data_IF_636018745727
#
_entry.id   IF_636018745727
#
_cell.length_a   1.000
_cell.length_b   1.000
_cell.length_c   1.000
_cell.angle_alpha   90.00
_cell.angle_beta   90.00
_cell.angle_gamma   90.00
#
_symmetry.space_group_name_H-M   'P 1'
#
loop_
_entity.id
_entity.type
_entity.pdbx_description
1 polymer ?
#
# COMPACT_ATOMS: atom_id res chain seq x y z
N UNK A 1 -60.82 -20.53 19.60
CA UNK A 1 -61.52 -18.91 19.26
C UNK A 1 -60.70 -18.13 18.73
N UNK A 2 -60.85 -18.23 17.74
CA UNK A 2 -61.35 -17.30 16.43
C UNK A 2 -60.96 -15.88 16.88
N UNK A 3 -60.56 -15.24 15.49
CA UNK A 3 -60.01 -15.11 14.38
C UNK A 3 -59.45 -14.35 13.71
N UNK A 4 -58.52 -14.20 12.88
CA UNK A 4 -58.44 -14.21 11.53
C UNK A 4 -58.71 -12.41 11.26
N UNK A 5 -58.00 -11.17 10.50
CA UNK A 5 -57.83 -11.65 9.56
C UNK A 5 -56.92 -10.39 9.06
N UNK A 6 -55.51 -10.98 7.94
CA UNK A 6 -55.05 -10.39 6.50
C UNK A 6 -55.90 -9.23 6.04
N UNK A 7 -55.16 -8.07 5.28
CA UNK A 7 -54.93 -7.79 3.45
C UNK A 7 -53.77 -6.75 3.80
N UNK A 8 -53.07 -7.40 2.49
CA UNK A 8 -52.73 -6.42 1.58
C UNK A 8 -53.38 -6.40 0.21
N UNK A 9 -53.93 -5.30 -0.57
CA UNK A 9 -53.00 -5.48 -1.97
C UNK A 9 -52.34 -4.32 -2.48
N UNK A 10 -52.20 -3.77 -3.90
CA UNK A 10 -52.29 -4.44 -5.10
C UNK A 10 -51.27 -3.95 -5.86
N UNK A 11 -50.70 -4.70 -6.50
CA UNK A 11 -50.31 -4.26 -7.93
C UNK A 11 -50.85 -3.90 -9.01
N UNK A 12 -50.61 -2.94 -10.03
CA UNK A 12 -51.40 -2.47 -11.07
C UNK A 12 -50.80 -2.54 -12.28
N UNK A 13 -51.22 -3.27 -13.35
CA UNK A 13 -50.24 -3.93 -14.52
C UNK A 13 -51.25 -2.86 -15.39
N UNK A 14 -50.44 -2.96 -16.64
CA UNK A 14 -51.10 -2.52 -18.34
C UNK A 14 -49.95 -1.78 -18.64
N UNK A 15 -50.34 -1.55 -20.14
CA UNK A 15 -50.01 -2.77 -21.13
C UNK A 15 -48.98 -2.79 -21.49
N UNK A 16 -48.10 -4.20 -22.42
CA UNK A 16 -47.16 -3.75 -23.93
C UNK A 16 -47.18 -3.53 -24.72
N UNK A 17 -46.02 -3.33 -25.38
CA UNK A 17 -45.71 -2.77 -26.58
C UNK A 17 -44.31 -3.27 -26.71
N UNK A 18 -44.46 -4.49 -27.91
CA UNK A 18 -43.57 -4.96 -28.02
C UNK A 18 -42.71 -4.29 -29.34
N UNK A 19 -41.52 -4.27 -29.03
CA UNK A 19 -40.56 -3.65 -30.59
C UNK A 19 -39.23 -4.75 -30.69
N UNK A 20 -39.32 -4.92 -31.88
CA UNK A 20 -38.42 -6.09 -32.44
C UNK A 20 -36.81 -5.99 -32.35
N UNK A 21 -36.20 -6.83 -32.06
CA UNK A 21 -34.96 -6.96 -31.90
C UNK A 21 -34.72 -6.82 -33.70
N UNK A 22 -33.46 -6.39 -34.13
CA UNK A 22 -32.66 -6.40 -35.42
C UNK A 22 -31.97 -7.39 -35.65
N UNK A 23 -32.22 -8.49 -36.72
CA UNK A 23 -30.89 -9.64 -36.75
C UNK A 23 -29.93 -8.96 -37.64
N UNK A 24 -28.72 -9.38 -37.78
CA UNK A 24 -27.62 -8.90 -38.34
C UNK A 24 -27.19 -9.14 -40.02
N UNK A 25 -26.70 -8.54 -40.86
CA UNK A 25 -27.18 -8.83 -41.86
C UNK A 25 -25.14 -8.50 -42.30
N UNK A 26 -24.87 -10.22 -43.27
CA UNK A 26 -23.92 -10.26 -43.48
C UNK A 26 -23.73 -10.06 -45.11
N UNK A 27 -23.10 -9.71 -45.32
CA UNK A 27 -21.66 -9.90 -46.54
C UNK A 27 -21.77 -9.77 -47.71
N UNK A 28 -21.37 -8.82 -49.04
CA UNK A 28 -20.78 -9.08 -50.00
C UNK A 28 -20.13 -8.33 -50.92
N UNK A 29 -18.84 -8.83 -50.96
CA UNK A 29 -18.22 -8.98 -52.40
C UNK A 29 -17.18 -7.39 -52.96
N UNK A 30 -16.11 -7.65 -53.41
CA UNK A 30 -14.98 -6.85 -53.80
C UNK A 30 -14.75 -5.88 -54.72
N UNK A 31 -14.18 -4.75 -55.38
CA UNK A 31 -13.00 -5.41 -56.02
C UNK A 31 -12.50 -3.97 -56.30
N UNK A 32 -10.81 -4.04 -55.90
CA UNK A 32 -9.95 -3.24 -57.10
C UNK A 32 -9.84 -1.83 -56.77
N UNK A 33 -8.77 -1.28 -56.91
CA UNK A 33 -7.84 -0.74 -57.42
C UNK A 33 -7.78 0.00 -58.90
N UNK A 34 -7.27 1.79 -58.39
CA UNK A 34 -7.16 2.54 -60.01
C UNK A 34 -6.92 3.80 -59.13
N UNK A 35 -5.26 4.31 -59.77
CA UNK A 35 -4.65 5.27 -59.42
C UNK A 35 -4.87 6.53 -61.15
N UNK A 36 -4.94 7.65 -60.59
CA UNK A 36 -4.43 8.30 -61.86
C UNK A 36 -4.50 10.06 -61.40
N UNK A 37 -3.51 10.21 -61.48
CA UNK A 37 -3.18 12.01 -62.02
C UNK A 37 -3.59 13.74 -61.57
N UNK A 38 -2.67 13.83 -61.32
CA UNK A 38 -2.73 15.59 -60.66
C UNK A 38 -2.86 16.43 -62.89
N UNK A 39 -3.52 17.27 -62.57
CA UNK A 39 -3.25 18.59 -63.39
C UNK A 39 -3.89 19.97 -62.91
N UNK A 40 -2.73 20.76 -62.88
CA UNK A 40 -2.39 22.17 -62.81
C UNK A 40 -3.58 23.02 -62.93
N UNK A 41 -3.83 24.03 -62.36
CA UNK A 41 -4.34 25.52 -62.81
C UNK A 41 -3.67 26.24 -62.00
N UNK A 42 -2.96 27.27 -62.55
CA UNK A 42 -2.33 28.59 -61.58
C UNK A 42 -3.42 29.31 -62.27
N UNK A 43 -3.39 30.67 -61.59
CA UNK A 43 -4.19 31.76 -61.73
C UNK A 43 -2.92 32.88 -60.60
N UNK A 44 -2.75 33.67 -60.32
CA UNK A 44 -1.63 34.68 -59.85
C UNK A 44 -2.79 36.18 -60.05
N UNK A 45 -3.34 36.57 -58.95
CA UNK A 45 -3.46 38.08 -58.88
C UNK A 45 -2.81 38.70 -57.25
N UNK A 46 -1.86 39.56 -57.20
CA UNK A 46 -1.38 40.59 -56.16
C UNK A 46 -2.60 40.89 -55.33
N UNK A 47 -3.19 41.65 -54.31
CA UNK A 47 -2.85 41.93 -52.92
C UNK A 47 -3.63 41.90 -52.30
N UNK A 48 -3.70 42.70 -50.49
CA UNK A 48 -2.45 43.05 -49.68
C UNK A 48 -2.61 41.96 -48.63
N UNK A 49 -1.50 42.12 -47.72
CA UNK A 49 -1.59 41.41 -45.98
C UNK A 49 -2.25 42.48 -45.29
N UNK A 50 -2.95 41.77 -45.01
CA UNK A 50 -3.31 41.91 -43.42
C UNK A 50 -3.21 40.68 -42.27
N UNK A 51 -2.50 41.05 -41.22
CA UNK A 51 -1.84 40.45 -40.11
C UNK A 51 -2.95 39.23 -39.77
N UNK A 52 -2.36 38.01 -40.24
CA UNK A 52 -3.45 36.96 -38.70
C UNK A 52 -2.48 36.21 -38.96
N UNK A 53 -2.19 35.83 -37.06
CA UNK A 53 -1.72 35.23 -36.54
C UNK A 53 -1.87 35.11 -35.36
N UNK A 54 -3.09 34.08 -34.99
CA UNK A 54 -2.90 32.65 -34.52
C UNK A 54 -2.76 32.54 -33.39
N UNK A 55 -3.66 31.53 -32.90
CA UNK A 55 -4.28 31.13 -31.13
C UNK A 55 -3.00 30.90 -30.74
N UNK A 56 -2.79 31.60 -29.59
CA UNK A 56 -2.05 31.31 -28.30
C UNK A 56 -2.03 29.63 -28.35
N UNK A 57 -0.57 29.14 -28.36
CA UNK A 57 -0.39 27.85 -28.20
C UNK A 57 -0.53 27.50 -26.69
N UNK A 58 -0.68 26.12 -26.28
CA UNK A 58 -0.55 26.51 -24.57
C UNK A 58 1.04 26.44 -24.49
N UNK A 59 1.82 27.15 -23.42
CA UNK A 59 3.16 26.78 -22.74
C UNK A 59 3.18 25.95 -22.45
N UNK A 60 3.81 24.78 -23.70
CA UNK A 60 4.75 23.70 -22.65
C UNK A 60 6.21 23.93 -22.18
N UNK A 61 6.43 23.95 -21.28
CA UNK A 61 7.70 24.27 -20.79
C UNK A 61 8.33 22.91 -21.01
N UNK A 62 9.24 22.74 -22.46
CA UNK A 62 10.05 21.52 -22.28
C UNK A 62 11.33 21.28 -21.33
N UNK A 63 10.98 20.05 -20.84
CA UNK A 63 12.00 19.52 -19.65
C UNK A 63 12.57 18.90 -20.62
N UNK A 64 13.98 19.10 -21.34
CA UNK A 64 15.17 18.49 -21.97
C UNK A 64 16.32 18.83 -21.67
N UNK A 65 17.07 18.57 -21.20
CA UNK A 65 18.69 18.62 -21.34
C UNK A 65 19.07 16.91 -20.75
N UNK A 66 20.08 16.34 -21.19
CA UNK A 66 20.30 15.12 -20.45
C UNK A 66 22.24 15.34 -20.17
N UNK A 67 22.57 14.62 -19.10
CA UNK A 67 23.73 14.97 -18.15
C UNK A 67 25.19 15.46 -19.49
N UNK A 68 26.32 16.14 -19.26
CA UNK A 68 27.06 16.70 -19.94
C UNK A 68 28.21 17.12 -19.10
N UNK A 69 29.12 15.98 -18.81
CA UNK A 69 30.10 16.37 -17.71
C UNK A 69 31.45 17.52 -18.33
N UNK A 70 31.53 18.54 -17.05
CA UNK A 70 31.73 19.62 -16.94
C UNK A 70 32.82 19.50 -15.57
N UNK A 71 34.28 18.97 -15.07
CA UNK A 71 34.57 18.98 -13.98
C UNK A 71 35.54 20.90 -13.81
N UNK A 72 35.14 21.49 -13.10
CA UNK A 72 35.75 22.54 -12.29
C UNK A 72 35.61 22.68 -10.64
N UNK A 73 36.48 22.23 -9.72
CA UNK A 73 36.81 22.89 -8.84
C UNK A 73 36.30 24.00 -7.83
N UNK A 74 36.07 23.00 -6.56
CA UNK A 74 36.06 23.95 -5.82
C UNK A 74 34.91 23.96 -4.34
N UNK A 75 34.24 22.98 -3.88
CA UNK A 75 33.62 22.94 -2.17
C UNK A 75 33.38 21.77 -2.39
N UNK A 76 33.42 21.44 -0.99
CA UNK A 76 33.17 19.82 -0.35
C UNK A 76 31.48 19.69 -0.86
N UNK A 77 31.45 18.70 -1.70
CA UNK A 77 29.55 18.12 -2.69
C UNK A 77 28.87 17.65 -1.34
N UNK A 78 28.24 17.77 -0.44
CA UNK A 78 27.60 17.22 0.68
C UNK A 78 26.84 16.33 -0.54
N UNK A 79 26.48 15.13 -0.44
CA UNK A 79 25.82 14.14 -1.65
C UNK A 79 24.42 15.28 -1.76
N UNK A 80 24.14 15.03 -3.33
CA UNK A 80 23.28 16.03 -3.93
C UNK A 80 21.94 15.07 -3.93
N UNK A 81 21.80 13.96 -3.81
CA UNK A 81 20.38 13.24 -3.85
C UNK A 81 19.59 12.85 -2.86
N UNK A 82 18.68 14.29 -2.64
CA UNK A 82 17.92 14.42 -1.84
C UNK A 82 16.46 13.02 -1.78
N UNK A 83 16.10 13.06 -0.64
CA UNK A 83 15.44 11.86 -0.46
C UNK A 83 13.95 11.84 -0.66
N UNK A 84 12.98 11.02 -1.29
CA UNK A 84 12.62 10.29 -2.47
C UNK A 84 10.96 10.11 -1.57
N UNK A 85 9.72 10.76 -1.96
CA UNK A 85 8.94 10.65 -0.67
C UNK A 85 7.90 9.80 -1.87
N UNK A 86 7.91 10.43 -3.08
CA UNK A 86 7.15 9.89 -4.07
C UNK A 86 7.93 9.53 -5.30
N UNK A 87 7.69 8.27 -6.32
CA UNK A 87 8.45 8.34 -7.19
C UNK A 87 7.88 8.48 -7.96
N UNK A 88 8.65 9.42 -9.30
CA UNK A 88 7.41 9.50 -10.44
C UNK A 88 7.58 8.43 -11.50
N UNK A 89 6.48 8.10 -11.86
CA UNK A 89 6.03 7.11 -12.62
C UNK A 89 7.07 7.39 -14.10
N UNK A 90 7.81 7.35 -14.47
CA UNK A 90 8.66 8.06 -15.58
C UNK A 90 9.28 7.20 -16.04
N UNK A 91 9.10 6.69 -17.71
CA UNK A 91 10.37 5.87 -18.50
C UNK A 91 10.25 7.13 -19.46
N UNK A 92 11.35 7.45 -20.01
CA UNK A 92 12.36 7.85 -20.76
C UNK A 92 11.46 7.66 -22.32
N UNK A 93 10.46 6.47 -21.98
CA UNK A 93 9.38 6.25 -23.50
C UNK A 93 8.34 5.46 -22.79
N UNK A 94 7.51 6.70 -21.90
CA UNK A 94 5.98 6.46 -22.06
C UNK A 94 5.46 5.15 -22.25
N UNK A 95 5.54 4.60 -20.81
CA UNK A 95 4.58 2.83 -21.16
C UNK A 95 4.51 2.47 -19.40
N UNK A 96 2.85 2.60 -19.35
CA UNK A 96 2.60 1.81 -18.13
C UNK A 96 2.72 0.46 -17.62
N UNK A 97 2.91 -0.23 -19.12
CA UNK A 97 3.81 -1.35 -19.38
C UNK A 97 4.78 -1.92 -19.37
N UNK A 98 5.42 -0.92 -19.40
CA UNK A 98 7.39 -0.65 -18.85
C UNK A 98 7.44 -0.64 -18.13
N UNK A 99 7.31 -0.13 -16.96
CA UNK A 99 6.68 -0.18 -15.27
C UNK A 99 6.15 -0.97 -14.46
N UNK A 100 5.40 -1.71 -15.19
CA UNK A 100 4.42 -3.07 -14.82
C UNK A 100 5.97 -4.07 -14.95
N UNK A 101 6.53 -4.02 -16.33
CA UNK A 101 7.12 -5.21 -16.63
C UNK A 101 8.84 -5.19 -15.80
N UNK A 102 8.87 -4.48 -15.38
CA UNK A 102 10.08 -3.63 -14.46
C UNK A 102 9.84 -3.99 -12.82
N UNK A 103 8.55 -3.33 -12.46
CA UNK A 103 8.17 -4.15 -11.29
C UNK A 103 8.05 -5.63 -11.12
N UNK A 104 7.57 -6.08 -12.25
CA UNK A 104 7.32 -7.66 -12.43
C UNK A 104 8.25 -8.58 -12.57
N UNK A 105 9.90 -7.80 -12.86
CA UNK A 105 11.08 -8.52 -12.92
C UNK A 105 12.07 -7.84 -11.64
N UNK A 106 11.45 -7.18 -10.79
CA UNK A 106 12.44 -6.64 -9.78
C UNK A 106 11.89 -8.34 -8.64
N UNK A 107 13.44 -8.63 -7.74
CA UNK A 107 13.42 -9.14 -6.68
C UNK A 107 12.12 -8.88 -5.62
N UNK A 108 11.44 -10.05 -5.31
CA UNK A 108 10.48 -9.90 -3.89
C UNK A 108 10.74 -9.88 -2.74
N UNK A 109 12.15 -10.39 -2.56
CA UNK A 109 12.50 -10.50 -1.15
C UNK A 109 13.92 -9.31 -0.38
N UNK A 110 13.27 -8.78 0.17
CA UNK A 110 14.36 -7.83 0.82
C UNK A 110 14.97 -8.70 2.05
N UNK A 111 16.47 -8.97 2.18
CA UNK A 111 17.01 -9.74 3.26
C UNK A 111 16.89 -9.02 4.04
N UNK A 112 17.35 -9.97 5.48
CA UNK A 112 17.63 -9.37 6.65
C UNK A 112 18.62 -8.45 6.52
N UNK A 113 18.58 -7.17 7.12
CA UNK A 113 19.86 -6.37 7.29
C UNK A 113 19.61 -5.64 5.59
N UNK A 114 18.86 -5.83 4.97
CA UNK A 114 19.11 -4.69 3.96
C UNK A 114 18.42 -3.18 4.35
N UNK A 115 19.46 -1.84 4.08
CA UNK A 115 18.78 -0.88 4.84
C UNK A 115 19.06 0.04 3.12
N UNK A 116 17.75 0.30 2.38
CA UNK A 116 17.12 0.86 1.55
C UNK A 116 17.11 2.73 1.08
N UNK A 117 17.72 3.26 2.88
CA UNK A 117 17.59 4.73 3.45
C UNK A 117 17.88 4.38 4.45
N UNK A 118 19.16 5.02 5.10
CA UNK A 118 19.30 5.04 6.66
C UNK A 118 18.88 6.14 7.42
N UNK A 119 17.85 7.00 6.68
CA UNK A 119 17.30 8.13 7.39
C UNK A 119 17.55 9.51 8.05
N UNK A 120 18.66 8.99 7.27
CA UNK A 120 19.77 10.59 7.88
C UNK A 120 19.23 11.51 7.32
N UNK A 121 18.50 11.71 6.09
CA UNK A 121 18.25 13.09 5.78
C UNK A 121 16.25 13.06 5.87
N UNK A 122 15.97 13.44 7.20
CA UNK A 122 14.93 13.84 7.25
C UNK A 122 14.13 13.84 8.38
N UNK A 123 13.41 14.34 9.20
CA UNK A 123 12.52 14.44 10.36
C UNK A 123 12.43 13.26 10.95
N UNK A 124 12.23 12.13 10.34
CA UNK A 124 12.12 10.46 10.70
C UNK A 124 13.07 9.91 11.64
N UNK A 125 14.29 10.45 11.05
CA UNK A 125 15.66 9.69 11.51
C UNK A 125 16.49 10.60 12.40
N UNK A 126 16.34 12.20 12.54
CA UNK A 126 17.11 13.20 13.50
C UNK A 126 16.66 12.12 14.54
N UNK A 127 17.30 11.47 15.26
CA UNK A 127 17.33 10.89 16.28
C UNK A 127 19.31 11.19 17.20
N UNK A 128 19.28 11.17 18.17
CA UNK A 128 20.90 11.04 18.82
C UNK A 128 21.22 9.24 18.40
N UNK A 129 22.32 9.54 17.65
CA UNK A 129 22.04 7.79 17.05
C UNK A 129 22.87 6.96 18.57
N UNK A 130 23.40 7.84 19.86
CA UNK A 130 23.60 6.99 20.60
C UNK A 130 21.79 6.49 22.09
N UNK A 131 20.90 7.22 21.36
CA UNK A 131 19.48 6.95 21.82
C UNK A 131 18.42 6.16 21.14
N UNK A 132 18.67 6.61 19.43
CA UNK A 132 17.63 5.88 18.91
C UNK A 132 18.01 6.22 17.25
N UNK A 133 17.63 5.07 16.67
CA UNK A 133 18.32 4.45 15.12
C UNK A 133 17.13 3.86 14.13
N UNK A 134 16.61 4.94 12.96
CA UNK A 134 16.04 4.38 11.90
C UNK A 134 16.52 4.26 10.68
N UNK A 135 16.15 2.95 10.16
CA UNK A 135 16.46 2.81 8.69
C UNK A 135 15.68 1.66 7.91
N UNK A 136 15.42 1.90 6.91
CA UNK A 136 14.61 1.50 6.20
C UNK A 136 14.62 0.21 5.11
N UNK A 137 13.68 -0.17 5.21
CA UNK A 137 14.08 -1.73 4.57
C UNK A 137 12.75 -2.04 3.12
N UNK A 138 12.21 -1.21 3.26
CA UNK A 138 11.35 -1.07 1.97
C UNK A 138 10.51 0.54 1.41
N UNK A 139 11.04 1.41 0.83
CA UNK A 139 10.53 2.87 0.42
C UNK A 139 10.47 2.89 -1.00
N UNK A 140 9.77 4.31 -1.44
CA UNK A 140 9.14 4.41 -3.15
C UNK A 140 10.59 4.93 -3.55
N UNK A 141 11.22 5.52 -2.69
CA UNK A 141 13.06 5.66 -2.89
C UNK A 141 13.81 4.37 -3.82
N UNK A 142 13.36 3.32 -3.24
CA UNK A 142 13.95 2.07 -3.77
C UNK A 142 14.37 1.53 -4.88
N UNK A 143 16.39 1.37 -5.35
CA UNK A 143 16.21 0.39 -6.37
C UNK A 143 16.51 -1.01 -5.73
N UNK A 144 16.36 -1.91 -7.11
CA UNK A 144 15.14 -1.66 -8.00
C UNK A 144 13.64 -1.20 -6.91
N UNK A 145 12.80 -0.46 -7.94
CA UNK A 145 11.75 -0.08 -7.50
C UNK A 145 10.62 -1.44 -7.03
N UNK A 146 9.74 -1.42 -6.01
CA UNK A 146 8.80 -1.88 -5.42
C UNK A 146 7.39 -1.54 -5.09
N UNK A 147 7.75 -0.70 -4.72
CA UNK A 147 6.17 0.09 -3.83
C UNK A 147 6.08 1.10 -3.89
N UNK A 148 5.46 2.34 -3.60
CA UNK A 148 5.22 3.51 -2.94
C UNK A 148 3.71 3.81 -2.00
N UNK A 149 2.75 2.35 -2.02
CA UNK A 149 1.76 2.68 -1.19
C UNK A 149 1.90 2.04 0.25
N UNK A 150 3.20 1.27 0.54
CA UNK A 150 3.71 1.17 1.52
C UNK A 150 4.95 1.39 1.90
N UNK A 151 5.47 1.54 2.92
CA UNK A 151 6.94 1.66 3.65
C UNK A 151 7.14 0.69 4.37
N UNK A 152 8.56 0.59 4.66
CA UNK A 152 9.13 -0.69 5.94
C UNK A 152 9.90 0.10 6.55
N UNK A 153 10.30 -0.01 7.69
CA UNK A 153 11.38 0.52 8.40
C UNK A 153 11.38 0.19 10.00
N UNK A 154 12.50 0.36 10.09
CA UNK A 154 12.81 0.00 11.50
C UNK A 154 13.17 1.13 12.26
N UNK A 155 12.84 1.47 13.83
CA UNK A 155 13.04 2.10 14.79
C UNK A 155 13.57 0.93 15.63
N UNK A 156 14.64 1.47 15.97
CA UNK A 156 15.42 1.04 17.22
C UNK A 156 15.98 2.17 18.34
N UNK A 157 15.55 1.73 19.99
CA UNK A 157 15.46 2.73 20.75
C UNK A 157 16.60 2.13 21.72
N UNK A 158 17.48 2.97 21.65
CA UNK A 158 18.82 2.13 22.99
C UNK A 158 18.47 2.03 23.97
N UNK A 159 19.07 1.23 25.21
CA UNK A 159 18.83 1.06 26.66
C UNK A 159 18.22 2.40 26.95
N UNK A 160 17.37 3.22 27.29
CA UNK A 160 17.14 4.23 28.30
C UNK A 160 16.81 5.37 27.22
N UNK A 161 16.83 5.18 26.13
CA UNK A 161 17.01 5.99 24.83
C UNK A 161 15.52 6.30 24.61
N UNK A 162 15.71 6.96 23.52
CA UNK A 162 14.26 7.63 22.94
C UNK A 162 14.40 8.56 21.73
N UNK A 163 13.60 8.99 20.88
CA UNK A 163 13.64 9.75 19.76
C UNK A 163 13.60 11.10 20.10
N UNK A 164 13.67 12.31 19.44
CA UNK A 164 13.58 13.56 19.53
C UNK A 164 11.81 14.37 19.69
N UNK A 165 11.24 13.29 18.58
CA UNK A 165 9.74 13.69 18.35
C UNK A 165 9.67 14.35 17.10
N UNK A 166 8.46 14.51 17.04
CA UNK A 166 7.74 14.71 16.03
C UNK A 166 6.03 15.19 15.52
N UNK A 167 5.74 15.65 14.66
CA UNK A 167 4.64 15.86 15.05
C UNK A 167 4.03 15.60 12.57
N UNK A 168 3.19 14.47 12.43
CA UNK A 168 2.63 14.88 10.85
C UNK A 168 1.65 13.68 10.89
N UNK A 169 0.86 14.72 9.46
CA UNK A 169 -0.39 13.80 9.00
C UNK A 169 -0.95 12.96 9.19
N UNK A 170 0.20 11.65 7.88
CA UNK A 170 0.19 10.39 7.99
C UNK A 170 -0.01 9.37 9.58
N UNK A 171 -0.59 8.85 9.63
CA UNK A 171 -0.55 7.22 10.50
C UNK A 171 1.07 7.18 10.03
N UNK A 172 1.19 6.07 11.49
CA UNK A 172 2.40 5.19 11.59
C UNK A 172 2.00 3.70 12.23
N UNK A 173 2.35 2.78 11.92
CA UNK A 173 1.91 1.78 12.43
C UNK A 173 3.10 0.83 12.91
N UNK A 174 3.57 0.46 14.75
CA UNK A 174 4.71 0.01 14.61
C UNK A 174 4.22 -1.30 15.67
N UNK A 175 5.03 -2.60 15.08
CA UNK A 175 4.49 -4.23 15.81
C UNK A 175 6.25 -4.11 16.26
N UNK A 176 5.53 -4.25 17.51
CA UNK A 176 6.77 -4.54 19.04
C UNK A 176 7.68 -5.57 18.73
N UNK A 177 8.87 -5.94 18.09
CA UNK A 177 9.60 -7.40 17.80
C UNK A 177 10.31 -7.27 18.81
N UNK A 178 10.87 -6.29 19.44
CA UNK A 178 11.43 -6.27 21.26
C UNK A 178 11.77 -5.16 21.80
N UNK A 179 12.07 -5.29 23.27
CA UNK A 179 11.71 -4.96 24.34
C UNK A 179 10.37 -4.40 24.91
N UNK A 180 9.98 -2.97 25.90
CA UNK A 180 8.65 -2.75 26.41
C UNK A 180 9.49 -0.90 26.56
N UNK A 181 8.58 -0.14 26.11
CA UNK A 181 8.72 1.19 26.67
C UNK A 181 7.13 1.80 26.12
N UNK A 182 7.12 3.00 25.99
CA UNK A 182 6.06 4.41 25.94
C UNK A 182 6.17 5.16 24.85
N UNK A 183 4.85 5.43 24.61
CA UNK A 183 5.05 6.48 23.44
C UNK A 183 4.15 8.03 24.28
N UNK A 184 4.60 8.50 24.13
CA UNK A 184 3.34 9.79 24.23
C UNK A 184 3.48 10.60 23.33
N UNK A 185 1.55 10.68 23.04
CA UNK A 185 1.11 11.82 22.06
C UNK A 185 0.21 12.66 22.52
N UNK A 186 0.13 13.84 22.14
CA UNK A 186 -0.40 15.01 22.26
C UNK A 186 -0.37 15.02 24.19
N UNK A 187 0.63 15.09 24.32
CA UNK A 187 0.65 14.87 25.79
C UNK A 187 0.27 13.56 26.92
N UNK A 188 -0.62 12.47 25.98
CA UNK A 188 -0.88 11.31 26.69
C UNK A 188 -0.17 10.31 26.71
N UNK A 189 0.12 8.94 27.58
CA UNK A 189 1.22 8.27 27.80
C UNK A 189 0.52 6.96 27.16
N UNK A 190 0.89 6.07 26.58
CA UNK A 190 0.40 4.86 26.32
C UNK A 190 1.84 3.80 26.35
N UNK A 191 1.57 2.48 27.11
CA UNK A 191 2.20 1.49 27.65
C UNK A 191 2.60 0.57 26.32
N UNK A 192 3.63 0.08 25.73
CA UNK A 192 3.86 -1.05 24.85
C UNK A 192 5.01 -2.19 25.78
N UNK A 193 4.97 -3.72 24.64
CA UNK A 193 5.92 -4.35 25.14
C UNK A 193 6.21 -5.23 24.05
N UNK A 194 6.85 -6.03 23.68
CA UNK A 194 7.24 -7.09 22.55
C UNK A 194 5.56 -7.76 22.43
N UNK A 195 5.31 -8.07 21.17
CA UNK A 195 4.20 -7.98 20.39
C UNK A 195 2.84 -7.35 20.64
N UNK A 196 3.07 -6.05 20.84
CA UNK A 196 2.20 -4.98 20.59
C UNK A 196 2.39 -4.40 19.36
N UNK A 197 1.07 -4.16 19.11
CA UNK A 197 0.97 -2.93 17.93
C UNK A 197 0.39 -1.81 18.30
N UNK A 198 1.29 -1.10 18.04
CA UNK A 198 1.26 0.60 18.34
C UNK A 198 0.68 1.63 17.01
N UNK A 199 0.16 2.60 17.47
CA UNK A 199 -0.55 3.74 16.37
C UNK A 199 0.07 4.94 16.76
N UNK A 200 0.45 5.05 16.06
CA UNK A 200 0.77 7.36 15.94
C UNK A 200 -0.17 7.34 14.57
N UNK A 201 -1.05 7.44 15.45
CA UNK A 201 -2.57 8.38 14.51
C UNK A 201 -2.46 9.89 13.92
N UNK A 202 -3.17 10.06 12.55
CA UNK A 202 -3.18 10.82 11.81
C UNK A 202 -3.09 12.36 13.17
N UNK A 203 -2.38 13.49 12.67
CA UNK A 203 -2.10 14.45 13.25
C UNK A 203 -1.76 14.52 14.75
N UNK A 204 -0.57 13.04 15.05
CA UNK A 204 -0.24 13.07 16.54
C UNK A 204 1.01 13.84 16.29
N UNK A 205 1.14 14.67 17.13
CA UNK A 205 2.90 15.06 17.88
C UNK A 205 3.28 14.17 18.95
N UNK A 206 4.08 12.99 18.52
CA UNK A 206 4.58 11.82 19.16
C UNK A 206 6.24 11.85 19.57
N UNK A 207 6.37 10.69 20.62
CA UNK A 207 8.24 10.65 20.87
C UNK A 207 7.75 9.11 21.63
N UNK A 208 8.56 8.51 20.89
CA UNK A 208 8.72 6.87 21.58
C UNK A 208 9.77 6.94 22.63
N UNK A 209 9.60 6.24 23.90
CA UNK A 209 10.77 5.86 24.47
C UNK A 209 11.01 4.58 24.88
N UNK A 210 12.23 4.17 25.53
CA UNK A 210 12.58 2.80 25.71
C UNK A 210 12.32 3.06 27.37
N UNK A 211 11.87 1.84 28.17
CA UNK A 211 11.75 1.65 29.22
C UNK A 211 12.66 1.17 30.29
N UNK A 212 13.48 0.06 29.23
CA UNK A 212 14.67 -0.90 30.07
C UNK A 212 15.94 0.35 29.79
N UNK A 213 16.21 0.45 30.88
CA UNK A 213 18.15 0.65 30.93
C UNK A 213 18.81 -0.19 30.75
N UNK A 214 18.60 -1.41 30.44
CA UNK A 214 19.77 -2.38 29.86
C UNK A 214 19.79 -3.05 28.68
N UNK A 215 18.43 -3.34 28.19
CA UNK A 215 18.08 -3.60 26.76
C UNK A 215 17.06 -2.97 25.84
N UNK A 216 18.14 -3.05 24.89
CA UNK A 216 17.44 -2.43 23.39
C UNK A 216 15.44 -2.88 23.09
N UNK A 217 14.82 -2.07 22.73
CA UNK A 217 13.65 -2.02 21.81
C UNK A 217 13.71 -1.97 20.28
N UNK A 218 12.67 -2.89 19.84
CA UNK A 218 12.93 -2.71 18.25
C UNK A 218 11.69 -2.93 17.96
N UNK A 219 11.45 -1.60 17.28
CA UNK A 219 9.81 -1.94 16.09
C UNK A 219 9.89 -1.97 15.13
N UNK A 220 9.47 -2.70 14.19
CA UNK A 220 8.88 -2.77 12.28
C UNK A 220 7.70 -1.66 12.02
N UNK A 221 7.90 -0.50 11.23
CA UNK A 221 6.92 0.39 11.45
C UNK A 221 6.47 0.20 9.72
N UNK A 222 5.05 0.47 9.76
CA UNK A 222 4.31 -0.30 8.51
C UNK A 222 3.84 1.59 8.20
N UNK A 223 3.79 2.19 7.07
CA UNK A 223 3.21 3.04 6.67
C UNK A 223 2.90 3.17 5.22
N UNK A 224 1.66 3.60 5.14
CA UNK A 224 0.74 4.00 3.82
C UNK A 224 1.38 5.70 3.96
N UNK A 225 2.59 6.38 3.78
CA UNK A 225 2.88 7.51 3.78
C UNK A 225 2.81 7.86 2.38
N UNK A 226 3.66 7.24 1.80
CA UNK A 226 3.59 7.48 0.44
C UNK A 226 2.06 8.06 -0.39
N UNK A 227 1.01 7.44 -0.05
CA UNK A 227 -0.18 7.78 -0.42
C UNK A 227 -0.59 9.26 0.36
N UNK A 228 -0.16 9.27 1.65
CA UNK A 228 -0.53 10.72 2.14
C UNK A 228 -0.09 12.07 1.41
N UNK A 229 1.00 11.79 1.07
CA UNK A 229 1.79 12.80 0.26
C UNK A 229 1.31 13.10 -1.34
N UNK A 230 0.86 11.73 -2.02
CA UNK A 230 -0.02 11.71 -3.29
C UNK A 230 -1.45 12.78 -3.20
N UNK A 231 -1.64 12.47 -1.63
CA UNK A 231 -3.38 13.21 -1.78
C UNK A 231 -2.79 14.76 -1.18
N UNK A 232 -1.57 15.40 -1.09
CA UNK A 232 -1.44 16.74 -0.58
C UNK A 232 -1.18 16.89 1.02
N UNK A 233 -1.37 15.63 1.60
CA UNK A 233 -0.81 15.67 3.05
C UNK A 233 0.22 15.97 3.78
N UNK A 234 0.47 16.98 3.43
CA UNK A 234 1.98 17.02 3.77
C UNK A 234 2.84 17.75 4.47
N UNK A 235 1.77 18.09 5.64
CA UNK A 235 1.87 18.92 7.23
C UNK A 235 2.97 17.71 8.19
N UNK A 236 4.28 17.93 8.33
CA UNK A 236 5.28 17.35 9.30
C UNK A 236 6.45 18.31 9.45
N UNK A 237 6.70 18.21 11.10
CA UNK A 237 7.46 18.77 11.83
C UNK A 237 8.15 18.60 13.19
N UNK A 238 9.38 19.18 13.92
CA UNK A 238 9.26 19.29 14.80
C UNK A 238 8.74 19.82 15.77
N UNK A 239 8.45 20.47 16.96
CA UNK A 239 7.90 21.30 18.06
C UNK A 239 8.95 22.01 18.02
N UNK A 240 8.04 23.30 17.54
CA UNK A 240 8.78 24.46 17.33
C UNK A 240 7.58 25.87 17.78
N UNK A 241 7.81 27.19 17.97
CA UNK A 241 7.14 28.21 17.67
C UNK A 241 6.43 28.05 16.47
N UNK A 242 5.36 28.79 16.18
CA UNK A 242 4.37 29.14 15.28
C UNK A 242 5.22 30.53 14.92
N UNK A 243 6.03 30.40 13.65
CA UNK A 243 6.57 32.00 13.53
C UNK A 243 5.62 32.80 12.67
N UNK A 244 4.62 32.59 12.44
CA UNK A 244 4.17 33.64 11.44
C UNK A 244 2.48 33.94 12.17
N UNK A 245 2.67 34.19 13.31
CA UNK A 245 1.65 34.43 14.19
C UNK A 245 0.38 35.35 14.05
N UNK A 246 1.12 36.70 13.29
CA UNK A 246 0.49 38.02 12.33
C UNK A 246 -0.31 37.43 11.41
N UNK A 247 0.30 36.49 10.59
CA UNK A 247 -0.44 36.09 9.25
C UNK A 247 -1.52 35.39 9.30
N UNK A 248 -2.03 34.80 10.90
CA UNK A 248 -2.83 33.78 11.23
C UNK A 248 -3.40 33.90 11.88
N UNK A 249 -5.09 33.52 12.27
CA UNK A 249 -5.92 33.65 13.19
C UNK A 249 -5.26 32.62 14.20
N UNK A 250 -5.91 32.86 15.48
CA UNK A 250 -5.49 32.03 16.96
C UNK A 250 -6.05 30.55 16.91
N UNK A 251 -4.99 29.97 17.34
CA UNK A 251 -5.20 28.77 17.14
C UNK A 251 -6.40 27.64 17.41
N UNK A 252 -6.78 26.74 16.60
CA UNK A 252 -8.03 25.83 16.86
C UNK A 252 -7.55 24.72 17.01
N UNK A 253 -8.17 23.81 17.41
CA UNK A 253 -7.80 22.16 17.57
C UNK A 253 -8.01 21.33 16.32
N UNK A 254 -6.86 20.67 16.30
CA UNK A 254 -6.96 20.01 14.89
C UNK A 254 -7.93 18.88 14.88
N UNK A 255 -8.79 18.36 16.03
CA UNK A 255 -9.43 17.08 15.74
C UNK A 255 -10.70 17.30 15.58
N UNK A 256 -11.04 18.79 15.14
CA UNK A 256 -12.01 19.17 14.48
C UNK A 256 -12.52 18.48 13.03
N UNK A 257 -11.45 18.11 12.61
CA UNK A 257 -11.09 17.42 11.13
C UNK A 257 -11.13 15.95 11.39
N UNK A 258 -10.91 15.52 12.70
CA UNK A 258 -10.92 13.95 13.20
C UNK A 258 -12.82 13.44 12.64
N UNK A 259 -12.73 12.05 12.45
CA UNK A 259 -13.75 11.16 12.26
C UNK A 259 -14.37 11.40 13.47
N UNK A 260 -15.89 11.63 13.98
CA UNK A 260 -16.17 11.14 15.18
C UNK A 260 -15.84 10.07 15.81
N UNK A 261 -15.43 10.17 17.52
CA UNK A 261 -15.08 8.75 18.08
C UNK A 261 -14.14 8.43 17.87
N UNK A 262 -12.94 9.02 17.08
CA UNK A 262 -11.39 8.91 16.70
C UNK A 262 -10.64 8.60 18.17
N UNK A 263 -11.23 9.47 18.65
CA UNK A 263 -10.35 9.58 20.15
C UNK A 263 -10.82 8.53 21.21
N UNK A 264 -11.94 7.69 21.24
CA UNK A 264 -11.91 6.73 21.83
C UNK A 264 -11.48 5.45 21.60
N UNK A 265 -10.77 5.19 20.16
CA UNK A 265 -10.73 4.33 19.54
C UNK A 265 -8.70 3.76 20.16
N UNK A 266 -8.82 2.37 20.61
CA UNK A 266 -7.23 2.19 20.94
C UNK A 266 -5.96 2.32 20.31
N UNK A 267 -5.19 2.72 21.04
CA UNK A 267 -3.88 2.79 20.05
C UNK A 267 -2.67 2.07 19.85
N UNK A 268 -3.04 1.35 21.49
CA UNK A 268 -1.94 -0.24 21.41
C UNK A 268 -3.26 -1.02 21.74
N UNK A 269 -2.72 -2.01 20.27
CA UNK A 269 -3.59 -2.90 20.49
C UNK A 269 -2.70 -4.03 21.27
N UNK A 270 -3.22 -4.74 22.33
CA UNK A 270 -2.19 -5.60 22.71
C UNK A 270 -1.99 -6.71 22.37
N UNK A 271 -1.21 -7.81 22.20
CA UNK A 271 -1.13 -9.20 21.59
C UNK A 271 -2.11 -9.52 22.43
N UNK A 272 -2.45 -9.66 23.74
CA UNK A 272 -4.38 -10.75 24.03
C UNK A 272 -5.65 -9.69 24.00
N UNK A 273 -5.35 -8.90 23.00
CA UNK A 273 -6.48 -8.33 21.76
C UNK A 273 -7.04 -8.85 21.03
N UNK A 274 -5.83 -9.80 20.68
CA UNK A 274 -6.06 -10.34 19.29
C UNK A 274 -6.78 -12.03 19.82
N UNK A 275 -6.97 -12.37 18.66
CA UNK A 275 -7.05 -14.29 18.73
C UNK A 275 -6.97 -14.88 17.66
N UNK A 276 -6.44 -15.75 17.80
CA UNK A 276 -5.62 -16.55 16.29
C UNK A 276 -7.04 -17.87 15.71
N UNK A 277 -6.92 -17.56 14.90
CA UNK A 277 -8.65 -18.01 14.03
C UNK A 277 -8.08 -18.93 12.96
N UNK A 278 -8.91 -20.25 12.87
CA UNK A 278 -8.19 -20.51 11.07
C UNK A 278 -9.73 -20.07 9.94
N UNK A 279 -8.88 -19.22 9.50
CA UNK A 279 -9.30 -18.77 7.94
C UNK A 279 -9.03 -19.60 6.79
N UNK A 280 -10.11 -19.00 5.75
CA UNK A 280 -9.43 -19.66 4.65
C UNK A 280 -8.25 -19.60 4.25
N UNK A 281 -7.19 -18.72 4.45
CA UNK A 281 -5.64 -18.37 4.56
C UNK A 281 -4.95 -18.85 4.99
N UNK A 282 -5.27 -20.12 6.21
CA UNK A 282 -4.71 -20.57 7.32
C UNK A 282 -5.31 -20.26 8.92
N UNK A 283 -4.47 -20.35 9.61
CA UNK A 283 -3.67 -19.83 10.70
C UNK A 283 -3.88 -18.50 10.99
N UNK A 284 -4.70 -17.50 11.25
CA UNK A 284 -4.32 -15.98 11.13
C UNK A 284 -4.47 -15.52 12.48
N UNK A 285 -3.98 -14.16 12.71
CA UNK A 285 -4.16 -13.37 13.56
C UNK A 285 -4.24 -11.78 13.12
N UNK A 286 -5.60 -11.58 13.48
CA UNK A 286 -6.00 -9.90 12.67
C UNK A 286 -5.79 -9.00 14.17
N UNK A 287 -4.38 -8.08 13.47
CA UNK A 287 -4.57 -7.21 14.71
C UNK A 287 -5.03 -5.84 14.02
N UNK A 288 -5.14 -5.49 12.76
CA UNK A 288 -6.26 -4.56 12.33
C UNK A 288 -6.29 -4.50 10.89
N UNK A 289 -8.15 -4.57 10.90
CA UNK A 289 -8.72 -4.72 10.20
C UNK A 289 -9.18 -3.90 9.86
N UNK A 290 -10.56 -3.72 8.89
CA UNK A 290 -12.25 -2.85 8.78
C UNK A 290 -13.19 -3.41 9.85
N UNK A 291 -12.90 -4.15 10.25
CA UNK A 291 -13.94 -4.87 11.07
C UNK A 291 -13.26 -4.97 12.99
N UNK A 292 -11.68 -4.24 12.65
CA UNK A 292 -11.52 -3.78 14.24
C UNK A 292 -11.81 -2.05 14.62
N UNK A 293 -13.56 -1.98 14.34
CA UNK A 293 -13.63 -0.44 14.37
C UNK A 293 -13.06 -0.01 16.06
N UNK A 294 -12.73 -0.80 16.83
CA UNK A 294 -12.15 -0.78 18.21
C UNK A 294 -10.90 0.41 18.29
N UNK A 295 -9.96 -0.01 16.83
CA UNK A 295 -8.67 -0.02 16.55
C UNK A 295 -8.34 1.64 15.96
N UNK A 296 -6.77 2.41 16.32
CA UNK A 296 -7.38 4.01 15.29
C UNK A 296 -6.12 3.78 14.57
N UNK A 297 -6.64 3.18 13.50
CA UNK A 297 -5.75 3.13 12.07
C UNK A 297 -6.66 2.99 11.04
N UNK A 298 -6.13 3.70 10.11
CA UNK A 298 -7.28 3.77 8.88
C UNK A 298 -6.25 3.35 7.53
N UNK A 299 -4.75 3.46 7.70
CA UNK A 299 -4.21 3.20 6.30
C UNK A 299 -3.37 2.12 6.31
N UNK A 300 -3.23 0.71 6.97
CA UNK A 300 -2.78 -0.45 6.99
C UNK A 300 -3.50 -1.54 7.55
N UNK A 301 -4.12 -2.55 7.31
CA UNK A 301 -4.41 -4.05 7.45
C UNK A 301 -3.22 -4.43 7.91
N UNK A 302 -3.46 -5.29 8.93
CA UNK A 302 -2.45 -6.18 9.64
C UNK A 302 -2.75 -7.32 10.18
N UNK A 303 -2.32 -8.27 9.84
CA UNK A 303 -2.59 -9.66 10.39
C UNK A 303 -1.00 -10.67 10.53
N UNK A 304 -0.96 -11.74 11.79
CA UNK A 304 -0.24 -12.48 11.34
C UNK A 304 -0.84 -14.04 10.54
N UNK A 305 -0.02 -14.26 10.24
CA UNK A 305 -0.37 -15.77 9.78
C UNK A 305 0.90 -17.14 10.36
N UNK A 306 0.65 -17.91 10.90
CA UNK A 306 0.97 -19.03 11.13
C UNK A 306 1.06 -20.29 10.20
N UNK A 307 1.95 -21.04 9.70
CA UNK A 307 1.94 -22.08 9.09
C UNK A 307 2.73 -23.32 9.70
N UNK A 308 2.06 -24.55 9.33
CA UNK A 308 2.98 -25.22 10.36
C UNK A 308 3.91 -26.05 9.47
N UNK A 309 4.95 -26.57 10.21
CA UNK A 309 5.80 -27.07 9.02
C UNK A 309 5.49 -27.93 7.79
N UNK A 310 5.98 -27.84 6.20
CA UNK A 310 5.57 -27.88 5.64
C UNK A 310 4.25 -27.45 5.04
N UNK A 311 3.41 -26.79 5.75
CA UNK A 311 2.26 -26.28 5.26
C UNK A 311 2.04 -24.98 4.55
N UNK A 312 1.07 -24.76 3.52
CA UNK A 312 0.88 -23.74 2.64
C UNK A 312 -0.43 -23.08 3.17
N UNK A 313 -0.22 -21.71 3.16
CA UNK A 313 -1.73 -20.68 2.78
C UNK A 313 -2.51 -20.86 1.77
N UNK A 314 -3.12 -20.14 1.61
CA UNK A 314 -4.42 -19.89 0.32
C UNK A 314 -3.64 -19.54 -0.68
N UNK A 315 -3.79 -20.11 -1.70
CA UNK A 315 -4.03 -19.57 -3.05
C UNK A 315 -4.77 -18.74 -3.23
N UNK A 316 -4.65 -17.07 -3.21
CA UNK A 316 -5.52 -16.45 -3.55
C UNK A 316 -5.03 -14.97 -4.26
N UNK A 317 -5.98 -13.97 -4.63
CA UNK A 317 -6.21 -13.01 -5.63
C UNK A 317 -6.59 -11.78 -4.51
N UNK A 318 -5.71 -10.55 -4.69
CA UNK A 318 -6.40 -9.33 -4.43
C UNK A 318 -5.79 -8.13 -5.01
N UNK A 319 -6.32 -7.20 -5.33
CA UNK A 319 -5.68 -5.86 -5.50
C UNK A 319 -4.26 -4.92 -5.16
N UNK A 320 -4.45 -5.33 -3.71
CA UNK A 320 -3.45 -4.68 -2.87
C UNK A 320 -2.35 -5.13 -2.71
N UNK A 321 -1.18 -4.24 -3.16
CA UNK A 321 0.26 -4.86 -2.36
C UNK A 321 -0.12 -5.41 -1.41
N UNK A 322 1.06 -6.44 -1.05
CA UNK A 322 1.41 -6.74 0.61
C UNK A 322 3.01 -6.95 0.44
N UNK A 323 2.76 -6.81 1.90
CA UNK A 323 3.95 -7.32 2.55
C UNK A 323 4.41 -7.85 3.93
N UNK A 324 5.28 -9.07 4.10
CA UNK A 324 5.47 -10.42 4.51
C UNK A 324 6.58 -9.81 5.22
N UNK A 325 6.53 -9.60 6.61
CA UNK A 325 8.21 -9.67 7.64
C UNK A 325 7.80 -11.63 7.84
N UNK A 326 9.00 -11.73 7.75
CA UNK A 326 9.25 -12.94 8.63
C UNK A 326 9.99 -12.82 9.42
N UNK A 327 8.75 -13.42 10.47
CA UNK A 327 9.00 -13.32 12.30
C UNK A 327 9.79 -14.50 12.20
N UNK A 328 9.15 -15.74 12.00
CA UNK A 328 10.26 -17.07 12.40
C UNK A 328 9.91 -18.33 11.28
N UNK A 329 11.55 -18.64 11.16
CA UNK A 329 11.06 -20.02 10.18
C UNK A 329 11.30 -19.33 8.94
N UNK A 330 11.48 -20.26 7.81
CA UNK A 330 11.78 -20.16 6.35
C UNK A 330 10.69 -20.68 5.35
N UNK A 331 10.77 -20.76 3.64
CA UNK A 331 9.90 -20.95 2.98
C UNK A 331 9.87 -20.23 1.34
N UNK A 332 8.80 -20.78 0.93
CA UNK A 332 9.04 -19.95 -0.43
C UNK A 332 7.50 -19.24 -0.82
N UNK A 333 7.57 -17.66 -1.48
CA UNK A 333 6.55 -17.36 -1.74
C UNK A 333 6.02 -17.39 -3.38
N UNK A 334 5.23 -17.80 -3.76
CA UNK A 334 4.38 -18.04 -5.31
C UNK A 334 3.73 -16.87 -5.42
N UNK A 335 4.45 -16.50 -6.83
CA UNK A 335 3.17 -15.12 -7.26
C UNK A 335 3.23 -15.04 -8.90
N UNK A 336 1.73 -15.61 -8.95
CA UNK A 336 1.30 -15.76 -10.14
C UNK A 336 0.78 -14.00 -10.54
N UNK A 337 1.67 -13.37 -11.88
CA UNK A 337 1.04 -12.37 -12.61
C UNK A 337 -0.46 -12.20 -13.32
N UNK A 338 -1.32 -11.35 -12.46
CA UNK A 338 -2.19 -11.34 -13.29
C UNK A 338 -2.38 -10.14 -14.04
N UNK A 339 -2.57 -10.09 -15.75
CA UNK A 339 -3.06 -9.23 -16.99
C UNK A 339 -4.50 -8.80 -17.10
N UNK A 340 -4.67 -7.64 -17.48
CA UNK A 340 -5.62 -7.42 -17.68
C UNK A 340 -5.49 -7.84 -19.66
N UNK A 341 -6.88 -8.53 -19.91
CA UNK A 341 -7.55 -8.58 -20.77
C UNK A 341 -8.49 -7.42 -21.13
N UNK A 342 -8.11 -6.53 -22.29
CA UNK A 342 -9.03 -5.44 -22.23
C UNK A 342 -9.82 -5.38 -23.44
N UNK A 343 -11.08 -5.91 -23.66
CA UNK A 343 -11.70 -5.80 -24.56
C UNK A 343 -12.90 -5.58 -24.41
N UNK A 344 -14.50 -5.96 -24.97
CA UNK A 344 -15.84 -5.18 -24.55
C UNK A 344 -15.75 -5.38 -23.24
N UNK A 345 -15.18 -6.31 -22.65
CA UNK A 345 -15.21 -6.20 -21.12
C UNK A 345 -13.59 -6.58 -20.28
N UNK A 346 -13.56 -6.30 -19.28
CA UNK A 346 -12.43 -6.06 -18.37
C UNK A 346 -12.44 -7.61 -18.10
N UNK A 347 -10.84 -8.36 -18.49
CA UNK A 347 -11.03 -9.76 -18.06
C UNK A 347 -9.60 -10.25 -17.24
N UNK A 348 -9.51 -11.00 -16.17
CA UNK A 348 -8.14 -11.13 -15.86
C UNK A 348 -7.46 -12.46 -16.07
N UNK A 349 -6.51 -12.23 -16.84
CA UNK A 349 -5.45 -13.48 -17.27
C UNK A 349 -4.77 -14.03 -16.28
N UNK A 350 -4.23 -14.57 -15.48
CA UNK A 350 -3.63 -15.56 -14.63
C UNK A 350 -2.80 -16.15 -15.39
N UNK A 351 -1.44 -15.61 -14.99
CA UNK A 351 0.01 -16.59 -15.46
C UNK A 351 -0.06 -18.10 -15.19
N UNK A 352 -0.08 -18.98 -15.74
CA UNK A 352 0.49 -20.60 -15.44
C UNK A 352 1.18 -20.81 -14.48
N UNK A 353 2.35 -20.33 -14.56
CA UNK A 353 3.73 -20.31 -14.05
C UNK A 353 3.82 -19.02 -12.66
N UNK A 354 4.34 -19.42 -11.28
CA UNK A 354 4.19 -18.50 -10.76
C UNK A 354 5.73 -17.98 -10.90
N UNK A 355 6.24 -17.18 -10.68
CA UNK A 355 7.88 -16.22 -9.68
C UNK A 355 8.22 -17.58 -8.47
N UNK A 356 8.37 -17.87 -8.07
CA UNK A 356 9.19 -18.38 -6.75
C UNK A 356 10.55 -17.55 -5.96
N UNK A 357 10.00 -17.36 -4.92
CA UNK A 357 10.89 -16.87 -4.01
C UNK A 357 11.30 -17.10 -2.50
N UNK A 358 12.52 -17.71 -2.33
CA UNK A 358 12.82 -17.97 -0.94
C UNK A 358 12.99 -16.90 0.26
N UNK A 359 12.61 -17.18 1.25
CA UNK A 359 13.01 -16.48 2.48
C UNK A 359 13.19 -16.74 3.66
N UNK A 360 13.99 -16.00 4.67
CA UNK A 360 14.30 -16.87 6.32
C UNK A 360 13.98 -15.60 7.01
N UNK A 361 13.59 -16.25 8.17
CA UNK A 361 13.48 -15.02 9.34
C UNK A 361 14.46 -13.64 9.22
N UNK A 362 13.64 -12.92 9.71
CA UNK A 362 14.28 -10.99 9.61
C UNK A 362 14.02 -10.80 8.32
N UNK A 363 13.47 -11.61 6.87
CA UNK A 363 13.54 -11.14 5.47
C UNK A 363 11.77 -10.36 5.07
N UNK A 364 11.91 -9.53 3.85
CA UNK A 364 10.73 -9.00 4.15
C UNK A 364 10.00 -9.35 2.71
N UNK A 365 9.07 -10.10 2.81
CA UNK A 365 8.32 -9.94 1.43
C UNK A 365 7.54 -9.47 0.56
N UNK A 366 7.87 -9.29 -0.68
CA UNK A 366 7.07 -8.10 -1.23
C UNK A 366 6.22 -8.38 -2.17
N UNK A 367 4.41 -8.49 -2.59
CA UNK A 367 3.48 -9.09 -3.32
C UNK A 367 3.38 -7.71 -4.00
N UNK A 368 3.52 -7.61 -5.20
CA UNK A 368 2.75 -6.53 -6.30
C UNK A 368 1.05 -6.35 -5.75
N UNK A 369 0.80 -5.17 -6.51
CA UNK A 369 -0.80 -4.89 -6.87
C UNK A 369 -0.95 -6.33 -8.22
N UNK A 370 -2.51 -6.55 -7.74
CA UNK A 370 -2.85 -7.24 -8.89
C UNK A 370 -2.19 -8.66 -8.86
N UNK A 371 -1.77 -9.16 -7.68
CA UNK A 371 -1.21 -10.60 -8.21
C UNK A 371 -1.91 -11.44 -7.42
N UNK A 372 -1.53 -12.91 -7.82
CA UNK A 372 -2.36 -14.22 -6.86
C UNK A 372 -1.21 -15.05 -6.42
N UNK A 373 -1.06 -15.21 -5.05
CA UNK A 373 0.21 -15.45 -4.55
C UNK A 373 -0.22 -16.43 -3.35
N UNK A 374 0.54 -17.43 -2.58
CA UNK A 374 0.80 -18.29 -1.83
C UNK A 374 2.01 -18.28 -1.38
N UNK A 375 2.34 -18.36 0.14
CA UNK A 375 3.62 -18.39 0.76
C UNK A 375 3.27 -20.08 1.72
N UNK A 376 4.60 -20.68 1.41
CA UNK A 376 4.89 -21.96 1.88
C UNK A 376 5.88 -22.14 2.92
N UNK A 377 5.75 -22.87 4.03
CA UNK A 377 6.77 -23.69 4.87
C UNK A 377 7.72 -24.64 4.27
N UNK A 378 8.79 -24.47 4.37
CA UNK A 378 9.85 -25.76 3.66
C UNK A 378 10.06 -26.53 5.04
N UNK A 379 9.34 -26.42 5.69
CA UNK A 379 9.31 -27.80 6.98
C UNK A 379 10.55 -27.49 8.17
N UNK A 380 11.27 -26.91 8.30
CA UNK A 380 12.47 -26.71 9.20
C UNK A 380 11.76 -26.28 10.66
N UNK A 381 10.78 -25.55 10.69
CA UNK A 381 10.14 -25.00 11.62
C UNK A 381 8.93 -24.88 11.32
N UNK A 382 7.92 -23.95 12.34
CA UNK A 382 6.60 -23.10 12.34
C UNK A 382 7.29 -21.97 11.29
N UNK A 383 6.75 -21.51 10.82
CA UNK A 383 6.84 -20.03 9.89
C UNK A 383 5.90 -19.26 10.16
N UNK A 384 5.65 -18.31 10.64
CA UNK A 384 5.37 -16.49 11.22
C UNK A 384 5.64 -15.45 10.18
N UNK A 385 4.72 -14.82 9.42
CA UNK A 385 4.40 -13.74 8.92
C UNK A 385 3.82 -13.01 9.58
N UNK A 386 4.33 -11.74 9.73
CA UNK A 386 3.59 -10.53 10.04
C UNK A 386 3.16 -9.72 8.78
N UNK A 387 2.19 -10.04 7.92
CA UNK A 387 1.61 -9.55 6.82
C UNK A 387 0.67 -8.16 7.30
N UNK A 388 1.08 -7.10 5.95
CA UNK A 388 0.17 -5.99 5.86
C UNK A 388 0.17 -5.51 3.97
N UNK A 389 -1.15 -4.85 4.47
CA UNK A 389 -1.73 -4.37 3.25
C UNK A 389 -1.94 -2.82 3.45
N UNK A 390 -1.79 -2.21 2.02
CA UNK A 390 -2.86 -0.86 2.28
C UNK A 390 -4.19 -0.41 1.85
N UNK A 391 -4.94 0.08 3.12
CA UNK A 391 -6.24 -0.15 3.23
C UNK A 391 -6.55 0.91 1.98
N UNK A 392 -6.20 1.65 1.50
CA UNK A 392 -7.07 2.50 0.42
C UNK A 392 -7.79 2.00 -0.63
N UNK A 393 -6.88 1.19 -0.72
CA UNK A 393 -7.20 -0.13 -2.05
C UNK A 393 -8.66 -0.63 -1.76
N UNK A 394 -9.39 -0.69 -0.82
CA UNK A 394 -10.87 -1.27 -0.16
C UNK A 394 -11.61 -0.28 -0.22
N UNK A 395 -11.20 1.11 -0.30
CA UNK A 395 -11.93 2.21 -0.15
C UNK A 395 -12.24 2.70 -1.83
N UNK A 396 -10.84 2.27 -2.71
CA UNK A 396 -11.41 2.36 -4.47
C UNK A 396 -12.22 0.98 -4.81
N UNK A 397 -12.81 0.78 -3.93
CA UNK A 397 -13.75 -0.71 -4.72
C UNK A 397 -13.07 -2.26 -4.58
N UNK A 398 -11.86 -2.24 -4.40
CA UNK A 398 -11.01 -3.14 -4.44
C UNK A 398 -10.75 -4.03 -3.12
N UNK A 399 -12.39 -4.83 -2.21
CA UNK A 399 -11.78 -4.86 -0.78
C UNK A 399 -11.47 -6.55 -0.88
N UNK A 400 -12.22 -7.23 -2.03
CA UNK A 400 -12.59 -8.69 -1.78
C UNK A 400 -11.30 -9.51 -2.12
N UNK A 401 -11.34 -10.79 -1.34
CA UNK A 401 -10.05 -11.45 -1.88
C UNK A 401 -10.60 -13.01 -2.51
N UNK A 402 -10.10 -12.95 -3.36
CA UNK A 402 -10.49 -14.67 -4.42
C UNK A 402 -9.45 -15.46 -4.04
N UNK A 403 -10.27 -16.34 -3.66
CA UNK A 403 -9.70 -17.67 -3.07
C UNK A 403 -9.82 -18.71 -3.92
N UNK A 404 -8.77 -19.46 -4.80
CA UNK A 404 -8.66 -20.23 -5.68
C UNK A 404 -8.41 -21.29 -5.28
N UNK A 405 -7.62 -21.56 -4.16
CA UNK A 405 -7.38 -22.92 -2.77
C UNK A 405 -7.24 -22.20 -1.98
N UNK A 406 -8.01 -22.80 -1.02
CA UNK A 406 -7.88 -23.23 0.76
C UNK A 406 -6.70 -23.52 1.34
N UNK A 407 -6.33 -22.81 2.48
CA UNK A 407 -5.31 -23.71 2.90
C UNK A 407 -5.50 -24.80 3.99
N UNK A 408 -5.05 -26.20 3.83
CA UNK A 408 -5.46 -27.49 3.99
C UNK A 408 -6.15 -27.23 5.48
N UNK A 409 -5.38 -26.93 6.64
CA UNK A 409 -6.08 -26.39 7.71
C UNK A 409 -7.40 -26.04 7.79
N UNK A 410 -7.76 -24.98 6.86
CA UNK A 410 -8.91 -24.99 7.11
C UNK A 410 -9.86 -26.36 6.23
N UNK A 411 -9.25 -26.40 5.30
CA UNK A 411 -10.35 -27.87 4.92
C UNK A 411 -10.75 -28.64 5.68
N UNK A 412 -9.50 -29.02 6.38
CA UNK A 412 -9.67 -30.19 7.75
C UNK A 412 -10.59 -29.56 8.62
N UNK A 413 -11.00 -28.23 9.29
CA UNK A 413 -12.11 -27.89 10.11
C UNK A 413 -13.17 -28.46 9.69
N UNK A 414 -13.04 -28.03 8.31
CA UNK A 414 -15.01 -28.04 7.72
C UNK A 414 -15.09 -29.13 7.42
N UNK A 415 -13.95 -29.75 7.24
CA UNK A 415 -14.94 -31.33 6.87
C UNK A 415 -14.57 -32.48 8.43
N UNK A 416 -14.03 -31.83 9.53
CA UNK A 416 -14.35 -32.34 10.70
C UNK A 416 -15.86 -31.61 11.18
N UNK A 417 -16.16 -30.54 11.02
CA UNK A 417 -17.38 -29.45 11.49
C UNK A 417 -18.53 -30.87 10.85
N UNK A 418 -18.21 -30.66 9.11
CA UNK A 418 -19.29 -31.65 8.54
C UNK A 418 -19.77 -33.17 9.01
N UNK A 419 -18.48 -33.52 9.34
CA UNK A 419 -18.53 -34.90 10.03
C UNK A 419 -18.98 -35.28 11.42
N UNK A 420 -19.25 -34.37 11.96
CA UNK A 420 -19.60 -34.50 13.36
C UNK A 420 -21.47 -34.81 13.40
N UNK A 421 -22.03 -35.90 14.35
CA UNK A 421 -23.22 -36.11 14.08
C UNK A 421 -24.00 -35.27 14.69
N UNK A 422 -25.17 -35.00 14.86
CA UNK A 422 -25.66 -33.91 14.40
C UNK A 422 -26.82 -34.14 15.84
N UNK A 423 -26.50 -33.16 16.78
CA UNK A 423 -26.68 -33.44 18.04
C UNK A 423 -28.09 -32.86 18.71
#
# INVERSE_FOLDING_TARGET
MSSGASVAPEEADGPGVVVAAPQPATISDRTAIGTSALQILRISRHLPRRRRTGAAAPKVIPFDRPHGSLKNRGAPVADEEGRVFLRGISAETYGLSEFRRRQRTAPRVRRAGTVTDDATVGHSGDSDEGLSRTWWMLGPGDEPFLTQTLQVHFVELKPGGSNHGHGHQNEATFYILEGSGYEIHDGKRYDWSKDDFVIVHTDSVHRHYNASKTERALALVIKAKATWMALGLIQQGRSKPFEDGASFEPARDWSQLWTPGATDKKKVVKKNDTKWETTRDGRVRVISSPQRSDVRTTSVDVYEQELVPGARSAKHWHMADEVAYVLAGSGESEQWDVEAEIGERYQARIAIRPSRWHFSAGDLVYVPQNTVHRYSSDGSGPLRLLVAQNRLFKLLGYDSIVYLEDAREFEREVMARSSAPSR
#
